data_IF_653188000079
#
_entry.id   IF_653188000079
#
_cell.length_a   1.000
_cell.length_b   1.000
_cell.length_c   1.000
_cell.angle_alpha   90.00
_cell.angle_beta   90.00
_cell.angle_gamma   90.00
#
_symmetry.space_group_name_H-M   'P 1'
#
loop_
_entity.id
_entity.type
_entity.pdbx_description
1 polymer ?
#
# COMPACT_ATOMS: atom_id res chain seq x y z
N UNK A 1 -8.49 -23.72 -16.12
CA UNK A 1 -8.23 -22.47 -15.90
C UNK A 1 -8.77 -22.61 -14.47
N UNK A 2 -7.44 -22.30 -13.79
CA UNK A 2 -8.12 -22.74 -12.61
C UNK A 2 -7.36 -21.66 -11.97
N UNK A 3 -8.29 -20.35 -11.52
CA UNK A 3 -8.55 -19.65 -10.12
C UNK A 3 -7.01 -19.17 -9.48
N UNK A 4 -6.86 -18.24 -9.77
CA UNK A 4 -5.15 -17.28 -9.73
C UNK A 4 -5.82 -17.07 -8.04
N UNK A 5 -6.87 -16.40 -7.74
CA UNK A 5 -7.52 -16.26 -6.53
C UNK A 5 -7.74 -17.56 -5.60
N UNK A 6 -8.11 -18.72 -5.93
CA UNK A 6 -7.84 -19.08 -4.68
C UNK A 6 -6.23 -19.84 -4.00
N UNK A 7 -5.25 -19.61 -4.76
CA UNK A 7 -3.89 -19.81 -4.36
C UNK A 7 -3.96 -18.31 -3.71
N UNK A 8 -4.10 -17.39 -3.71
CA UNK A 8 -3.71 -15.78 -3.07
C UNK A 8 -4.13 -16.09 -1.67
N UNK A 9 -5.47 -16.77 -1.84
CA UNK A 9 -6.20 -16.89 -0.41
C UNK A 9 -5.71 -17.69 0.63
N UNK A 10 -4.72 -18.28 0.75
CA UNK A 10 -4.56 -19.09 1.62
C UNK A 10 -3.91 -18.60 2.90
N UNK A 11 -3.34 -17.21 3.16
CA UNK A 11 -3.54 -17.04 4.50
C UNK A 11 -4.09 -15.41 4.51
N UNK A 12 -5.48 -15.38 5.01
CA UNK A 12 -6.36 -14.14 5.69
C UNK A 12 -7.13 -14.72 6.85
N UNK A 13 -6.81 -14.51 7.76
CA UNK A 13 -7.59 -15.08 9.12
C UNK A 13 -8.99 -14.04 9.05
N UNK A 14 -10.68 -14.58 9.21
CA UNK A 14 -11.39 -13.73 8.87
C UNK A 14 -12.15 -13.55 10.68
N UNK A 15 -12.44 -12.88 11.23
CA UNK A 15 -12.88 -12.59 12.49
C UNK A 15 -14.64 -12.59 12.80
N UNK A 16 -14.93 -13.38 13.36
CA UNK A 16 -16.52 -13.75 13.36
C UNK A 16 -17.35 -12.95 14.32
N UNK A 17 -18.46 -12.35 13.61
CA UNK A 17 -18.87 -11.41 13.57
C UNK A 17 -19.76 -11.99 15.21
N UNK A 18 -19.11 -11.93 16.87
CA UNK A 18 -19.95 -11.58 17.67
C UNK A 18 -19.34 -10.98 19.41
N UNK A 19 -19.99 -9.69 20.00
CA UNK A 19 -19.58 -9.41 20.72
C UNK A 19 -18.84 -8.29 21.12
N UNK A 20 -18.49 -6.66 19.89
CA UNK A 20 -18.01 -5.49 20.72
C UNK A 20 -19.13 -5.28 21.74
N UNK A 21 -18.70 -4.74 21.97
CA UNK A 21 -19.18 -3.93 23.14
C UNK A 21 -17.41 -2.31 23.55
N UNK A 22 -18.37 -1.56 22.77
CA UNK A 22 -16.86 -0.81 22.52
C UNK A 22 -16.67 0.53 23.60
N UNK A 23 -15.64 0.24 24.46
CA UNK A 23 -15.59 1.64 25.18
C UNK A 23 -15.85 3.06 24.48
N UNK A 24 -16.80 3.79 25.49
CA UNK A 24 -17.29 4.87 24.73
C UNK A 24 -15.92 6.10 24.54
N UNK A 25 -15.84 6.10 23.48
CA UNK A 25 -15.19 7.35 23.08
C UNK A 25 -15.92 7.84 22.04
N UNK A 26 -16.42 8.98 21.88
CA UNK A 26 -16.63 10.06 20.99
C UNK A 26 -16.21 10.29 20.19
N UNK A 27 -15.84 9.65 18.71
CA UNK A 27 -15.41 10.39 17.44
C UNK A 27 -16.38 10.91 16.99
N UNK A 28 -16.02 11.85 17.00
CA UNK A 28 -16.83 13.15 16.07
C UNK A 28 -16.84 12.31 14.45
N UNK A 29 -17.72 12.54 14.27
CA UNK A 29 -17.98 12.16 12.44
C UNK A 29 -17.99 13.06 11.63
N UNK A 30 -17.20 13.47 10.90
CA UNK A 30 -17.04 14.37 9.69
C UNK A 30 -17.77 13.36 8.53
N UNK A 31 -18.75 13.65 7.39
CA UNK A 31 -18.49 13.16 6.36
C UNK A 31 -17.87 14.10 5.85
N UNK A 32 -17.38 13.60 4.71
CA UNK A 32 -16.69 14.69 3.23
C UNK A 32 -17.38 14.82 2.56
N UNK A 33 -18.64 15.62 3.20
CA UNK A 33 -19.72 16.51 1.85
C UNK A 33 -19.71 17.76 2.67
N UNK A 34 -19.28 18.66 1.83
CA UNK A 34 -19.38 20.27 2.31
C UNK A 34 -19.64 20.81 0.53
N UNK A 35 -21.16 21.02 0.18
CA UNK A 35 -20.99 21.66 -0.76
C UNK A 35 -21.06 23.57 -0.90
N UNK A 36 -20.54 23.35 -1.92
CA UNK A 36 -20.64 24.90 -1.91
C UNK A 36 -20.00 25.94 -2.23
N UNK A 37 -18.24 26.57 -2.50
CA UNK A 37 -18.96 27.50 -3.38
C UNK A 37 -17.65 27.35 -4.52
N UNK A 38 -17.97 27.64 -5.94
CA UNK A 38 -17.07 27.98 -6.95
C UNK A 38 -15.77 29.15 -6.44
N UNK A 39 -14.59 28.64 -5.94
CA UNK A 39 -13.63 29.41 -5.99
C UNK A 39 -12.85 28.91 -6.81
N UNK A 40 -12.76 29.97 -8.16
CA UNK A 40 -11.36 29.98 -9.34
C UNK A 40 -10.18 29.25 -9.01
N UNK A 41 -10.27 27.94 -9.33
CA UNK A 41 -9.05 26.25 -9.14
C UNK A 41 -7.30 27.45 -9.30
N UNK A 42 -7.23 27.85 -7.72
CA UNK A 42 -5.80 27.71 -7.82
C UNK A 42 -5.14 26.17 -7.70
N UNK A 43 -4.51 25.43 -8.20
CA UNK A 43 -3.78 24.21 -8.43
C UNK A 43 -3.78 24.23 -6.50
N UNK A 44 -4.44 23.44 -6.22
CA UNK A 44 -4.42 22.74 -5.16
C UNK A 44 -2.35 22.74 -4.61
N UNK A 45 -1.70 23.43 -3.75
CA UNK A 45 -0.51 23.41 -3.49
C UNK A 45 -0.14 21.69 -2.93
N UNK A 46 1.25 21.53 -3.40
CA UNK A 46 2.25 20.34 -3.13
C UNK A 46 2.34 20.53 -1.57
N UNK A 47 2.95 19.50 -1.18
CA UNK A 47 2.54 18.62 0.48
C UNK A 47 4.15 17.73 0.23
N UNK A 48 5.20 18.64 0.83
CA UNK A 48 6.50 17.99 1.62
C UNK A 48 6.03 16.61 2.01
N UNK A 49 6.72 15.70 1.86
CA UNK A 49 6.72 14.50 2.46
C UNK A 49 8.13 14.36 3.29
N UNK A 50 7.85 14.49 4.65
CA UNK A 50 8.85 14.80 5.85
C UNK A 50 9.10 13.08 6.21
N UNK A 51 10.22 12.09 5.84
CA UNK A 51 10.89 10.93 6.30
C UNK A 51 11.41 10.97 7.89
N UNK A 52 10.35 10.62 8.57
CA UNK A 52 11.04 10.29 10.01
C UNK A 52 12.09 9.70 10.07
N UNK A 53 13.04 10.52 10.36
CA UNK A 53 15.02 10.78 10.90
C UNK A 53 15.07 9.52 12.30
N UNK A 54 15.88 8.60 12.57
CA UNK A 54 16.01 7.27 13.33
C UNK A 54 16.70 7.96 14.15
N UNK A 55 16.85 7.41 15.46
CA UNK A 55 18.22 7.88 16.54
C UNK A 55 19.39 6.53 15.93
N UNK A 56 20.26 6.10 16.89
CA UNK A 56 21.19 5.61 16.88
C UNK A 56 20.75 3.76 16.76
N UNK A 57 19.93 3.33 16.82
CA UNK A 57 19.23 2.18 16.66
C UNK A 57 18.31 1.81 15.65
N UNK A 58 18.66 1.74 14.42
CA UNK A 58 17.60 1.27 13.32
C UNK A 58 16.97 -0.43 14.13
N UNK A 59 17.53 -0.95 14.92
CA UNK A 59 16.45 -2.72 15.32
C UNK A 59 15.16 -1.69 16.36
N UNK A 60 14.98 -1.33 16.45
CA UNK A 60 14.25 -0.68 17.58
C UNK A 60 13.87 0.69 17.73
N UNK A 61 12.26 1.44 17.64
CA UNK A 61 12.02 2.34 17.53
C UNK A 61 10.72 2.50 18.42
N UNK A 62 10.45 3.07 18.86
CA UNK A 62 9.01 3.69 19.42
C UNK A 62 8.22 5.01 19.36
N UNK A 63 7.68 5.25 19.05
CA UNK A 63 6.82 6.62 18.76
C UNK A 63 5.96 7.51 19.67
N UNK A 64 7.13 7.60 20.60
CA UNK A 64 6.42 8.01 22.21
C UNK A 64 5.07 9.13 21.97
N UNK A 65 5.22 9.69 20.86
CA UNK A 65 4.11 11.10 21.18
C UNK A 65 2.69 10.07 20.33
N UNK A 66 2.54 8.86 19.88
CA UNK A 66 1.55 8.15 19.35
C UNK A 66 0.22 8.41 20.38
N UNK A 67 -0.68 7.60 20.00
CA UNK A 67 -2.28 7.60 20.80
C UNK A 67 -1.69 6.41 22.04
N UNK A 68 -1.38 5.32 21.13
CA UNK A 68 -1.00 4.18 22.21
C UNK A 68 0.14 4.41 23.63
N UNK A 69 1.14 5.35 23.86
CA UNK A 69 1.91 5.56 24.54
C UNK A 69 1.30 6.51 25.62
N UNK A 70 0.46 7.41 24.81
CA UNK A 70 -0.74 8.51 25.79
C UNK A 70 -1.56 7.86 26.57
N UNK A 71 -2.08 6.60 26.35
CA UNK A 71 -2.86 5.93 27.15
C UNK A 71 -1.71 5.24 28.39
N UNK A 72 -1.84 5.73 29.40
CA UNK A 72 -1.05 5.08 30.56
C UNK A 72 -0.33 3.95 30.43
N UNK A 73 1.07 4.17 30.49
CA UNK A 73 2.53 3.55 30.99
C UNK A 73 2.31 1.63 30.62
N UNK A 74 2.30 2.18 28.98
CA UNK A 74 1.72 0.24 28.17
C UNK A 74 2.96 0.72 27.29
N UNK A 75 3.81 -0.53 27.28
CA UNK A 75 4.77 -1.11 26.44
C UNK A 75 4.06 -2.01 25.71
N UNK A 76 5.29 -1.88 24.61
CA UNK A 76 4.39 -2.75 23.31
C UNK A 76 4.80 -3.98 23.62
N UNK A 77 4.17 -4.87 23.49
CA UNK A 77 4.38 -6.47 23.18
C UNK A 77 5.86 -7.12 22.87
N UNK A 78 6.30 -7.51 23.18
CA UNK A 78 7.94 -7.87 23.12
C UNK A 78 7.65 -9.23 21.87
N UNK A 79 8.66 -9.88 20.97
CA UNK A 79 8.40 -10.45 19.92
C UNK A 79 7.84 -11.78 20.68
N UNK A 80 8.30 -12.51 21.71
CA UNK A 80 7.60 -13.49 22.11
C UNK A 80 6.59 -13.57 22.83
N UNK A 81 5.89 -12.52 22.73
CA UNK A 81 4.28 -12.44 23.23
C UNK A 81 3.32 -12.65 21.85
N UNK A 82 4.18 -11.58 20.76
CA UNK A 82 3.66 -11.53 19.75
C UNK A 82 3.57 -12.94 18.88
N UNK A 83 4.92 -13.47 18.85
CA UNK A 83 4.19 -15.02 18.36
C UNK A 83 4.08 -16.07 19.05
N UNK A 84 3.78 -15.69 20.65
CA UNK A 84 2.83 -16.83 20.84
C UNK A 84 1.13 -16.32 20.99
N UNK A 85 0.97 -15.51 20.93
CA UNK A 85 -0.44 -14.74 20.46
C UNK A 85 -0.53 -14.85 19.00
N UNK A 86 0.31 -15.35 17.81
CA UNK A 86 0.16 -15.53 16.63
C UNK A 86 0.21 -17.08 16.51
N UNK A 87 0.59 -18.40 17.73
CA UNK A 87 0.55 -19.75 17.16
C UNK A 87 -0.48 -20.21 16.77
N UNK A 88 -0.80 -20.27 15.61
CA UNK A 88 -2.09 -21.01 14.95
C UNK A 88 -1.09 -21.60 13.44
N UNK A 89 -1.02 -23.02 13.87
CA UNK A 89 -0.40 -24.15 12.80
C UNK A 89 0.37 -24.05 11.04
N UNK A 90 0.64 -22.66 11.08
CA UNK A 90 1.47 -22.72 10.07
C UNK A 90 3.47 -22.96 10.00
N UNK A 91 4.00 -23.39 9.62
CA UNK A 91 5.50 -22.64 8.91
C UNK A 91 5.61 -20.69 8.03
N UNK A 92 4.74 -20.38 8.52
CA UNK A 92 4.69 -19.02 7.85
C UNK A 92 5.94 -18.47 8.27
N UNK A 93 6.70 -17.74 7.75
CA UNK A 93 7.65 -16.91 8.42
C UNK A 93 7.17 -15.26 8.06
N UNK A 94 5.80 -15.00 7.91
CA UNK A 94 5.14 -14.43 8.05
C UNK A 94 3.69 -14.32 9.05
N UNK A 95 3.47 -13.28 9.71
CA UNK A 95 1.86 -13.27 10.38
C UNK A 95 1.50 -11.73 10.52
N UNK A 96 0.46 -11.85 11.27
CA UNK A 96 -0.46 -10.79 11.82
C UNK A 96 -0.72 -11.05 12.94
N UNK A 97 -0.34 -10.46 14.10
CA UNK A 97 -0.96 -10.39 15.72
C UNK A 97 -1.90 -9.67 16.04
N UNK A 98 -2.42 -10.08 16.76
CA UNK A 98 -3.56 -9.01 16.76
C UNK A 98 -3.88 -9.06 18.59
N UNK A 99 -3.69 -8.11 19.27
CA UNK A 99 -3.81 -7.79 20.71
C UNK A 99 -5.19 -6.37 20.83
N UNK A 100 -6.49 -7.19 20.70
CA UNK A 100 -7.57 -6.31 20.88
C UNK A 100 -7.68 -5.45 21.96
N UNK A 101 -7.21 -6.31 23.06
CA UNK A 101 -7.37 -5.69 24.35
C UNK A 101 -6.36 -4.28 24.55
N UNK A 102 -5.49 -4.61 23.40
CA UNK A 102 -4.34 -3.13 23.42
C UNK A 102 -4.86 -2.22 22.24
N UNK A 103 -5.88 -2.95 21.17
CA UNK A 103 -6.12 -1.97 20.52
C UNK A 103 -5.12 -1.75 19.06
N UNK A 104 -4.24 -2.95 19.55
CA UNK A 104 -3.12 -2.94 18.26
C UNK A 104 -2.93 -4.32 17.27
N UNK A 105 -2.26 -4.44 16.71
CA UNK A 105 -1.82 -5.06 15.33
C UNK A 105 -0.38 -5.11 15.24
N UNK A 106 -0.17 -6.49 15.06
CA UNK A 106 1.56 -6.57 14.61
C UNK A 106 2.03 -7.35 13.75
N UNK A 107 1.96 -6.52 12.43
CA UNK A 107 2.69 -7.07 11.23
C UNK A 107 4.14 -7.34 11.51
N UNK A 108 4.57 -9.25 11.27
CA UNK A 108 5.76 -9.75 11.21
C UNK A 108 6.08 -10.56 10.45
N UNK A 109 7.42 -10.80 10.47
CA UNK A 109 8.47 -11.65 8.86
C UNK A 109 9.84 -11.08 9.29
N UNK A 110 10.19 -12.01 7.99
CA UNK A 110 11.79 -11.94 7.53
C UNK A 110 11.76 -10.39 7.20
N UNK A 111 13.11 -9.87 7.07
CA UNK A 111 13.04 -8.61 6.76
C UNK A 111 12.86 -8.12 5.43
N UNK A 112 12.98 -9.37 4.60
CA UNK A 112 12.81 -9.67 3.29
C UNK A 112 11.81 -9.21 2.15
N UNK A 113 10.30 -9.86 3.48
CA UNK A 113 9.04 -9.67 3.59
C UNK A 113 8.35 -8.51 4.03
N UNK A 114 8.94 -8.09 5.32
CA UNK A 114 8.11 -7.38 6.41
C UNK A 114 9.27 -5.83 6.39
N UNK A 115 9.39 -4.74 5.44
CA UNK A 115 10.39 -4.06 5.44
C UNK A 115 9.61 -3.02 6.60
N UNK A 116 10.79 -1.91 6.77
CA UNK A 116 10.50 -0.99 7.83
C UNK A 116 10.24 0.19 7.24
N UNK A 117 10.54 0.23 6.04
CA UNK A 117 9.67 1.14 4.84
C UNK A 117 8.67 1.44 4.80
N UNK A 118 7.97 0.20 5.29
CA UNK A 118 6.42 0.12 5.57
C UNK A 118 5.87 1.06 6.70
N UNK A 119 6.36 0.85 7.68
CA UNK A 119 6.33 1.40 8.61
C UNK A 119 6.67 2.97 8.80
N UNK A 120 7.45 3.20 8.14
CA UNK A 120 8.05 4.92 7.76
C UNK A 120 6.62 5.51 7.10
N UNK A 121 6.72 5.34 5.88
CA UNK A 121 5.25 5.19 4.85
C UNK A 121 4.32 5.96 5.62
N UNK A 122 4.04 4.84 6.39
CA UNK A 122 2.43 5.24 6.83
C UNK A 122 2.70 6.72 8.22
N UNK A 123 4.23 6.51 8.47
CA UNK A 123 4.17 7.43 9.91
C UNK A 123 4.48 8.78 9.41
N UNK A 124 5.20 8.97 7.71
CA UNK A 124 5.39 10.40 7.14
C UNK A 124 3.41 10.59 7.01
N UNK A 125 3.11 9.59 6.49
CA UNK A 125 1.42 9.79 5.90
C UNK A 125 0.47 10.33 6.73
N UNK A 126 0.84 9.75 8.18
CA UNK A 126 0.10 10.04 9.31
C UNK A 126 0.26 11.29 9.80
N UNK A 127 1.34 11.96 9.82
CA UNK A 127 1.79 13.56 10.10
C UNK A 127 1.51 14.28 8.78
N UNK A 128 1.49 13.85 7.72
CA UNK A 128 1.18 14.40 6.72
C UNK A 128 -0.44 15.12 6.71
N UNK A 129 -0.73 13.99 6.47
CA UNK A 129 -2.51 14.52 6.98
C UNK A 129 -2.86 14.29 8.41
N UNK A 130 -2.88 15.29 9.42
CA UNK A 130 -3.94 15.38 10.51
C UNK A 130 -5.18 15.42 10.43
N UNK A 131 -5.97 15.26 9.18
CA UNK A 131 -7.08 15.36 9.02
C UNK A 131 -7.35 14.20 8.81
N UNK A 132 -6.68 13.16 7.81
CA UNK A 132 -6.29 11.74 7.31
C UNK A 132 -7.29 11.76 5.46
N UNK A 133 -7.01 12.98 5.60
CA UNK A 133 -7.11 12.90 3.83
C UNK A 133 -6.88 11.52 3.01
N UNK A 134 -5.29 11.28 3.65
CA UNK A 134 -5.24 9.56 3.41
C UNK A 134 -5.01 8.92 4.71
N UNK A 135 -6.36 8.04 5.01
CA UNK A 135 -6.39 7.28 6.26
C UNK A 135 -5.21 6.42 6.12
N UNK A 136 -4.51 6.15 7.19
CA UNK A 136 -3.57 4.89 7.78
C UNK A 136 -3.59 4.84 8.55
N UNK A 137 -3.05 3.31 9.13
CA UNK A 137 -3.10 2.72 10.98
C UNK A 137 -1.36 3.80 11.27
N UNK A 138 -2.12 3.98 12.52
CA UNK A 138 -1.04 5.24 13.50
C UNK A 138 -0.08 3.91 13.86
N UNK A 139 1.48 4.01 13.48
CA UNK A 139 2.70 3.20 13.52
C UNK A 139 2.97 3.21 15.07
N UNK A 140 2.98 2.75 15.97
CA UNK A 140 3.43 2.77 17.16
C UNK A 140 4.90 2.61 17.46
N UNK A 141 5.73 1.74 16.62
CA UNK A 141 6.64 1.64 16.69
C UNK A 141 7.25 0.37 15.52
N UNK A 142 8.35 -0.43 15.83
CA UNK A 142 8.85 -1.47 15.37
C UNK A 142 10.04 -2.15 16.33
N UNK A 143 10.43 -3.05 16.38
CA UNK A 143 11.56 -4.11 16.41
C UNK A 143 11.91 -5.30 15.88
N UNK A 144 12.88 -5.59 15.94
CA UNK A 144 13.75 -6.57 14.85
C UNK A 144 14.93 -7.52 15.63
N UNK A 145 14.27 -8.69 15.65
CA UNK A 145 14.76 -9.53 16.71
C UNK A 145 14.73 -10.61 15.59
N UNK A 146 16.13 -11.78 16.20
CA UNK A 146 15.95 -13.18 15.38
C UNK A 146 16.01 -12.72 13.72
N UNK A 147 16.62 -12.14 12.83
CA UNK A 147 16.11 -11.61 11.54
C UNK A 147 14.67 -11.91 11.76
N UNK A 148 13.68 -11.47 12.31
CA UNK A 148 12.05 -10.99 11.99
C UNK A 148 11.91 -9.95 12.33
N UNK A 149 11.41 -8.65 11.51
CA UNK A 149 10.86 -7.35 12.04
C UNK A 149 9.46 -7.41 12.54
N UNK A 150 9.33 -6.73 13.63
CA UNK A 150 7.52 -6.25 14.25
C UNK A 150 7.90 -4.95 14.11
N UNK A 151 6.09 -4.79 12.97
CA UNK A 151 6.00 -3.69 13.22
C UNK A 151 4.63 -3.16 13.68
N UNK A 152 4.64 -2.49 14.88
CA UNK A 152 3.33 -2.33 15.89
C UNK A 152 2.53 -0.69 15.18
N UNK A 153 1.37 -1.55 15.03
CA UNK A 153 0.09 -0.01 14.48
C UNK A 153 -1.10 -0.82 15.33
N UNK A 154 -2.00 0.61 14.92
CA UNK A 154 -3.30 0.68 15.14
C UNK A 154 -4.51 -0.43 14.84
N UNK A 155 -5.08 -0.80 15.36
CA UNK A 155 -6.39 -1.52 14.29
C UNK A 155 -7.24 -0.54 13.96
N UNK A 156 -7.14 -0.80 12.72
CA UNK A 156 -8.61 0.19 11.43
C UNK A 156 -9.63 -0.99 11.95
N UNK A 157 -10.82 -0.13 12.08
CA UNK A 157 -12.24 -0.37 12.21
C UNK A 157 -12.93 -0.89 10.81
N UNK A 158 -13.09 -1.98 10.85
CA UNK A 158 -14.16 -2.68 9.72
C UNK A 158 -13.55 -4.22 9.08
N UNK A 159 -13.90 -3.84 7.66
CA UNK A 159 -13.45 -4.99 7.03
C UNK A 159 -12.68 -4.73 5.73
N UNK A 160 -12.04 -5.72 5.28
CA UNK A 160 -11.21 -4.75 3.47
C UNK A 160 -12.74 -4.72 2.47
N UNK A 161 -12.34 -4.00 1.90
CA UNK A 161 -12.83 -3.56 0.78
C UNK A 161 -13.69 -4.76 -0.41
N UNK A 162 -12.68 -5.75 -0.48
CA UNK A 162 -12.79 -6.63 -1.22
C UNK A 162 -13.92 -7.56 -0.52
N UNK A 163 -13.78 -8.11 0.30
CA UNK A 163 -14.98 -8.32 1.09
C UNK A 163 -16.39 -8.26 1.32
N UNK A 164 -16.02 -6.63 1.76
CA UNK A 164 -17.87 -5.98 1.31
C UNK A 164 -18.27 -5.92 -0.22
N UNK A 165 -17.07 -5.85 -1.14
CA UNK A 165 -17.70 -5.22 -2.40
C UNK A 165 -19.25 -6.08 -3.30
N UNK A 166 -19.44 -7.49 -3.21
CA UNK A 166 -20.56 -7.63 -3.52
C UNK A 166 -21.75 -7.07 -2.80
N UNK A 167 -21.73 -6.72 -1.56
CA UNK A 167 -22.36 -6.64 -0.45
C UNK A 167 -22.81 -5.00 -0.86
N UNK A 168 -22.29 -3.92 -1.55
CA UNK A 168 -22.36 -2.73 -1.60
C UNK A 168 -23.48 -2.05 -2.74
N UNK A 169 -24.23 -1.70 -2.57
CA UNK A 169 -25.18 -0.92 -3.62
C UNK A 169 -24.47 -0.07 -4.85
N UNK A 170 -24.81 0.41 -5.99
CA UNK A 170 -24.15 0.84 -7.21
C UNK A 170 -23.81 2.22 -6.66
N UNK A 171 -24.37 3.36 -5.66
CA UNK A 171 -23.85 4.20 -5.24
C UNK A 171 -23.47 4.21 -4.36
N UNK A 172 -23.08 3.22 -3.62
CA UNK A 172 -22.38 3.26 -2.28
C UNK A 172 -20.46 2.95 -3.04
N UNK A 173 -21.06 1.77 -4.43
CA UNK A 173 -19.30 1.86 -4.99
C UNK A 173 -18.65 3.27 -5.55
N UNK A 174 -19.51 3.94 -5.95
CA UNK A 174 -19.68 5.16 -6.72
C UNK A 174 -19.32 5.80 -5.80
N UNK A 175 -19.46 6.09 -4.66
CA UNK A 175 -19.15 6.88 -3.20
C UNK A 175 -18.02 7.07 -3.07
N UNK A 176 -17.25 5.48 -2.35
CA UNK A 176 -15.89 4.89 -2.26
C UNK A 176 -14.94 5.57 -3.24
N UNK A 177 -15.34 4.80 -4.50
CA UNK A 177 -14.63 4.90 -5.53
C UNK A 177 -14.12 6.05 -5.97
N UNK A 178 -14.76 7.64 -5.84
CA UNK A 178 -14.56 8.45 -5.39
C UNK A 178 -14.08 8.96 -4.29
N UNK A 179 -13.95 8.90 -3.63
CA UNK A 179 -12.83 8.83 -2.21
C UNK A 179 -11.75 8.24 -2.16
N UNK A 180 -11.74 7.01 -3.04
CA UNK A 180 -10.45 6.46 -3.30
C UNK A 180 -9.66 7.43 -4.69
N UNK A 181 -10.54 7.97 -5.44
CA UNK A 181 -9.71 9.09 -6.27
C UNK A 181 -9.28 10.38 -5.35
N UNK A 182 -10.00 10.86 -4.72
CA UNK A 182 -9.54 11.81 -3.62
C UNK A 182 -8.05 11.19 -3.14
N UNK A 183 -7.90 10.15 -2.82
CA UNK A 183 -6.60 9.79 -1.75
C UNK A 183 -5.61 9.86 -2.71
N UNK A 184 -5.89 8.93 -4.13
CA UNK A 184 -5.20 9.24 -5.50
C UNK A 184 -4.22 10.86 -5.55
N UNK A 185 -5.45 11.48 -5.59
CA UNK A 185 -5.18 13.00 -5.65
C UNK A 185 -4.17 13.51 -4.98
N UNK A 186 -4.25 13.04 -3.23
CA UNK A 186 -3.35 13.51 -2.60
C UNK A 186 -2.47 12.70 -2.32
N UNK A 187 -2.32 11.69 -2.87
CA UNK A 187 -0.98 11.05 -3.48
C UNK A 187 -0.11 11.46 -4.15
N UNK A 188 -0.22 11.74 -5.13
CA UNK A 188 0.09 12.97 -6.43
C UNK A 188 0.50 14.30 -5.86
N UNK A 189 0.15 15.28 -5.20
CA UNK A 189 0.64 15.93 -4.67
C UNK A 189 1.61 15.92 -3.74
N UNK A 190 1.97 14.85 -3.35
CA UNK A 190 3.31 14.75 -1.88
C UNK A 190 4.70 15.05 -3.16
N UNK A 191 5.73 15.76 -2.23
CA UNK A 191 6.97 15.65 -3.21
C UNK A 191 8.03 15.68 -2.13
N UNK A 192 9.04 14.61 -2.35
CA UNK A 192 9.83 14.39 -1.06
C UNK A 192 10.87 15.56 -0.25
N UNK A 193 11.51 14.97 0.39
CA UNK A 193 12.11 17.11 0.82
C UNK A 193 13.32 17.34 -0.05
N UNK A 194 13.40 16.45 -1.12
CA UNK A 194 15.12 16.44 -1.96
C UNK A 194 14.25 16.93 -3.24
N UNK A 195 15.07 18.14 -3.85
CA UNK A 195 14.90 18.31 -5.28
C UNK A 195 14.87 17.38 -6.13
N UNK A 196 16.14 16.69 -5.70
CA UNK A 196 16.64 15.29 -6.54
C UNK A 196 15.65 14.80 -7.42
N UNK A 197 15.53 14.14 -8.63
CA UNK A 197 14.38 13.39 -8.69
C UNK A 197 15.01 12.06 -8.83
N UNK A 198 14.07 10.75 -8.03
CA UNK A 198 14.74 10.16 -7.95
C UNK A 198 13.38 8.71 -8.16
N UNK A 199 13.38 7.54 -8.53
CA UNK A 199 12.33 6.56 -8.23
C UNK A 199 13.12 5.53 -7.79
N UNK A 200 12.15 5.19 -6.21
CA UNK A 200 12.89 3.77 -5.69
C UNK A 200 11.53 4.50 -4.25
N UNK A 201 12.54 3.64 -3.11
CA UNK A 201 11.03 3.73 -2.01
C UNK A 201 11.34 5.00 -1.31
N UNK A 202 10.49 5.26 -0.16
CA UNK A 202 10.48 6.57 0.78
C UNK A 202 11.61 6.44 1.01
N UNK A 203 12.54 6.08 1.61
CA UNK A 203 14.13 6.38 1.97
C UNK A 203 15.04 6.85 0.86
N UNK A 204 14.49 6.57 0.03
CA UNK A 204 15.56 7.00 -1.50
C UNK A 204 15.93 5.32 -2.05
N UNK A 205 15.63 4.38 -1.61
CA UNK A 205 16.06 3.26 -1.16
C UNK A 205 15.70 2.21 -2.75
N UNK A 206 15.99 1.23 -2.93
CA UNK A 206 15.53 0.04 -3.91
C UNK A 206 13.99 0.04 -4.03
N UNK A 207 13.54 0.32 -5.22
CA UNK A 207 12.53 -0.67 -5.38
C UNK A 207 11.61 -1.50 -5.47
N UNK A 208 10.10 -1.23 -4.71
CA UNK A 208 9.69 -2.44 -3.39
C UNK A 208 8.57 -3.00 -4.64
N UNK A 209 8.70 -4.03 -5.30
CA UNK A 209 7.74 -4.21 -5.86
C UNK A 209 8.00 -6.18 -6.10
N UNK A 210 6.74 -7.04 -5.38
CA UNK A 210 6.70 -8.28 -5.38
C UNK A 210 6.66 -9.15 -6.54
N UNK A 211 6.60 -8.82 -7.75
CA UNK A 211 6.76 -9.15 -9.15
C UNK A 211 8.10 -9.28 -9.65
N UNK A 212 9.00 -8.51 -8.80
CA UNK A 212 10.79 -8.42 -9.27
C UNK A 212 11.13 -8.39 -8.17
N UNK A 213 11.09 -9.73 -7.17
CA UNK A 213 11.65 -10.78 -6.17
C UNK A 213 12.40 -11.54 -7.59
N UNK A 214 13.49 -11.37 -7.25
CA UNK A 214 14.74 -12.44 -7.16
C UNK A 214 15.88 -11.51 -7.15
N UNK A 215 16.70 -12.33 -6.58
CA UNK A 215 18.31 -12.40 -6.53
C UNK A 215 19.08 -11.90 -8.00
N UNK A 216 18.11 -12.09 -9.10
CA UNK A 216 18.71 -12.47 -10.22
C UNK A 216 19.21 -11.22 -10.80
N UNK A 217 18.99 -10.14 -10.18
CA UNK A 217 19.21 -8.66 -10.19
C UNK A 217 20.58 -8.02 -9.58
N UNK A 218 20.98 -8.61 -8.60
CA UNK A 218 22.28 -8.47 -7.75
C UNK A 218 21.96 -7.08 -7.13
N UNK A 219 21.01 -6.48 -6.83
CA UNK A 219 20.84 -5.13 -5.85
C UNK A 219 20.72 -4.15 -7.07
N UNK A 220 20.11 -4.74 -8.84
CA UNK A 220 19.65 -3.30 -9.07
C UNK A 220 18.74 -2.94 -9.09
N UNK A 221 17.85 -2.81 -8.14
CA UNK A 221 16.47 -2.16 -8.12
C UNK A 221 16.20 -0.64 -7.87
N UNK A 222 17.30 0.13 -8.00
CA UNK A 222 17.06 1.24 -7.75
C UNK A 222 17.68 1.61 -6.67
N UNK A 223 17.92 3.31 -6.19
CA UNK A 223 16.84 4.38 -6.28
C UNK A 223 17.41 4.47 -8.12
N UNK A 224 16.31 4.99 -8.79
CA UNK A 224 16.78 4.92 -10.27
C UNK A 224 16.68 6.93 -10.57
N UNK A 225 17.83 7.34 -11.57
CA UNK A 225 17.70 8.29 -11.60
C UNK A 225 16.21 8.79 -12.37
N UNK A 226 16.44 8.19 -13.23
CA UNK A 226 15.55 8.85 -14.83
C UNK A 226 14.51 7.54 -14.95
N UNK A 227 13.24 7.99 -15.36
CA UNK A 227 12.43 7.02 -15.63
C UNK A 227 12.78 5.86 -16.88
N UNK A 228 13.47 6.15 -17.52
CA UNK A 228 14.27 5.59 -18.71
C UNK A 228 14.80 4.08 -18.21
N UNK A 229 15.65 4.24 -16.80
CA UNK A 229 16.46 3.49 -16.26
C UNK A 229 15.41 2.48 -15.46
N UNK A 230 14.38 3.26 -14.98
CA UNK A 230 13.37 2.11 -14.25
C UNK A 230 12.75 1.12 -15.66
N UNK A 231 12.55 1.62 -16.41
CA UNK A 231 12.00 1.08 -17.95
C UNK A 231 12.68 0.07 -17.99
N UNK A 232 13.80 0.35 -18.28
CA UNK A 232 15.16 -0.88 -18.96
C UNK A 232 14.43 -1.83 -17.17
N UNK A 233 15.02 -1.43 -15.93
CA UNK A 233 14.83 -2.78 -14.83
C UNK A 233 13.35 -2.89 -15.36
N UNK A 234 12.80 -2.47 -15.29
CA UNK A 234 10.99 -3.41 -15.48
C UNK A 234 11.08 -4.47 -16.70
N UNK A 235 11.90 -4.31 -17.47
CA UNK A 235 11.83 -5.21 -19.11
C UNK A 235 13.08 -6.21 -18.53
N UNK A 236 13.93 -5.56 -17.67
CA UNK A 236 15.33 -6.46 -17.50
C UNK A 236 14.81 -7.44 -15.89
N UNK A 237 14.02 -6.99 -15.57
CA UNK A 237 13.10 -8.06 -13.90
C UNK A 237 12.28 -8.80 -14.77
N UNK A 238 11.32 -8.53 -16.11
CA UNK A 238 10.33 -9.50 -16.40
C UNK A 238 11.77 -11.37 -17.43
N UNK A 239 12.61 -10.96 -17.48
CA UNK A 239 13.55 -11.81 -18.05
C UNK A 239 14.45 -12.26 -17.45
N UNK A 240 13.97 -12.92 -15.86
CA UNK A 240 15.16 -13.28 -14.70
C UNK A 240 15.73 -14.41 -15.23
N UNK A 241 15.48 -15.45 -16.82
CA UNK A 241 16.29 -16.64 -16.82
C UNK A 241 17.00 -16.40 -18.20
N UNK A 242 16.86 -15.33 -18.91
CA UNK A 242 17.28 -14.91 -20.19
C UNK A 242 19.02 -14.21 -19.90
N UNK A 243 19.56 -14.81 -20.42
CA UNK A 243 20.95 -14.08 -20.73
C UNK A 243 21.27 -13.09 -21.04
N UNK A 244 21.52 -11.73 -20.97
CA UNK A 244 21.78 -10.52 -21.25
C UNK A 244 22.40 -10.73 -22.61
N UNK A 245 22.91 -11.68 -23.55
CA UNK A 245 23.45 -12.03 -24.59
C UNK A 245 22.61 -13.05 -25.77
N UNK A 246 21.35 -13.23 -25.52
CA UNK A 246 19.95 -13.33 -26.02
C UNK A 246 18.99 -12.33 -25.77
N UNK A 247 18.99 -11.38 -25.11
CA UNK A 247 17.79 -10.32 -25.17
C UNK A 247 18.06 -9.42 -26.21
N UNK A 248 18.43 -10.12 -27.38
CA UNK A 248 18.68 -9.16 -29.09
C UNK A 248 17.12 -9.40 -29.45
N UNK A 249 16.36 -9.66 -28.98
CA UNK A 249 14.98 -10.31 -29.52
C UNK A 249 14.82 -8.51 -29.17
N UNK A 250 14.22 -7.32 -30.31
CA UNK A 250 13.78 -6.46 -30.22
C UNK A 250 12.82 -6.26 -29.19
N UNK A 251 12.01 -6.24 -28.30
CA UNK A 251 11.64 -5.99 -27.39
C UNK A 251 9.58 -4.67 -27.96
N UNK A 252 9.18 -5.95 -28.65
CA UNK A 252 8.12 -4.94 -29.05
C UNK A 252 7.22 -3.97 -28.09
N UNK A 253 7.08 -4.12 -26.51
CA UNK A 253 6.55 -3.49 -25.65
C UNK A 253 7.59 -2.58 -25.28
N UNK A 254 8.59 -2.54 -25.65
CA UNK A 254 9.44 -1.30 -24.64
C UNK A 254 9.49 0.35 -24.58
N UNK A 255 8.69 0.14 -26.29
CA UNK A 255 8.49 1.08 -26.73
C UNK A 255 7.24 2.20 -25.65
N UNK A 256 6.34 1.02 -25.33
CA UNK A 256 5.18 1.23 -24.98
C UNK A 256 5.36 1.86 -23.48
N UNK A 257 6.26 2.01 -22.92
CA UNK A 257 6.32 2.73 -21.40
C UNK A 257 7.56 3.95 -21.79
N UNK A 258 7.05 4.98 -21.15
CA UNK A 258 7.43 6.44 -21.95
C UNK A 258 8.60 6.68 -21.01
N UNK A 259 9.69 7.06 -21.51
CA UNK A 259 10.82 7.42 -20.72
C UNK A 259 11.16 8.60 -19.99
N UNK A 260 10.47 9.60 -20.16
CA UNK A 260 9.48 11.02 -19.87
C UNK A 260 8.19 11.02 -18.99
N UNK A 261 8.42 12.02 -18.28
CA UNK A 261 6.56 11.74 -16.91
C UNK A 261 7.14 12.34 -15.95
N UNK A 262 5.97 12.61 -15.70
CA UNK A 262 5.89 12.79 -13.78
C UNK A 262 6.00 11.49 -13.00
N UNK A 263 6.77 12.08 -11.96
CA UNK A 263 7.07 11.35 -10.86
C UNK A 263 6.25 11.55 -9.61
N UNK A 264 5.05 10.66 -9.00
CA UNK A 264 4.37 10.63 -8.02
C UNK A 264 4.42 9.50 -6.81
N UNK A 265 4.44 10.46 -5.86
CA UNK A 265 4.55 8.83 -4.57
C UNK A 265 2.83 7.94 -4.99
N UNK A 266 3.56 6.79 -5.18
CA UNK A 266 2.41 5.40 -4.91
C UNK A 266 2.01 4.46 -4.02
N UNK A 267 1.12 3.86 -3.91
CA UNK A 267 1.19 3.23 -3.02
C UNK A 267 1.71 1.96 -3.56
N UNK A 268 1.84 1.77 -4.59
CA UNK A 268 1.90 0.44 -5.32
C UNK A 268 1.70 -0.56 -5.28
N UNK A 269 0.57 -1.06 -4.33
CA UNK A 269 -0.11 -2.06 -4.38
C UNK A 269 -1.60 -1.55 -3.84
N UNK A 270 -2.51 -0.51 -4.91
CA UNK A 270 -3.83 0.19 -4.30
C UNK A 270 -4.92 -0.47 -4.70
N UNK A 271 -4.93 -1.58 -4.27
CA UNK A 271 -6.60 -2.68 -4.44
C UNK A 271 -7.24 -3.16 -3.30
N UNK A 272 -8.58 -3.10 -3.66
CA UNK A 272 -9.65 -3.44 -2.63
C UNK A 272 -9.35 -4.15 -1.44
N UNK A 273 -8.36 -5.23 -1.52
CA UNK A 273 -8.38 -6.11 -0.29
C UNK A 273 -7.39 -5.11 0.50
N UNK A 274 -7.09 -3.92 0.34
CA UNK A 274 -5.87 -2.93 1.10
C UNK A 274 -6.77 -1.86 1.42
N UNK A 275 -7.95 -1.62 1.18
CA UNK A 275 -8.51 -0.69 1.75
C UNK A 275 -9.67 -1.10 2.84
N UNK A 276 -9.41 -0.60 4.14
CA UNK A 276 -9.88 -1.23 5.09
C UNK A 276 -11.27 0.32 5.07
N UNK A 277 -13.25 -0.55 4.95
CA UNK A 277 -13.91 0.33 5.42
C UNK A 277 -14.74 -0.27 6.71
N UNK A 278 -15.48 0.40 6.90
CA UNK A 278 -16.42 0.39 8.26
C UNK A 278 -18.39 0.81 7.69
N UNK A 279 -19.06 -0.36 7.63
CA UNK A 279 -20.04 -0.15 7.32
C UNK A 279 -21.05 -0.46 8.29
N UNK A 280 -21.38 0.68 9.31
CA UNK A 280 -22.63 0.73 10.24
C UNK A 280 -23.64 1.01 9.95
N UNK A 281 -24.36 -0.25 10.42
CA UNK A 281 -25.94 0.00 9.74
C UNK A 281 -26.32 1.14 10.13
N UNK A 282 -27.43 1.79 8.96
CA UNK A 282 -28.05 3.25 8.93
C UNK A 282 -27.36 4.51 8.71
N UNK A 283 -25.85 4.13 8.52
CA UNK A 283 -24.69 4.63 7.87
C UNK A 283 -24.04 4.85 6.45
N UNK A 284 -23.62 5.75 5.49
CA UNK A 284 -22.75 5.07 5.11
C UNK A 284 -21.22 4.60 5.18
N UNK A 285 -21.22 3.71 3.79
CA UNK A 285 -20.12 2.96 4.38
C UNK A 285 -18.72 4.07 4.21
N UNK A 286 -18.19 3.82 5.05
CA UNK A 286 -16.73 5.10 5.13
C UNK A 286 -15.47 4.13 5.40
N UNK A 287 -14.28 5.12 4.27
CA UNK A 287 -12.81 4.28 4.06
C UNK A 287 -12.27 5.03 5.70
N UNK A 288 -11.66 3.48 6.16
CA UNK A 288 -11.45 3.95 7.67
C UNK A 288 -9.51 3.89 7.23
N UNK A 289 -9.22 3.00 6.30
CA UNK A 289 -7.59 3.38 6.54
C UNK A 289 -7.35 2.30 4.80
N UNK A 290 -6.19 3.21 4.71
CA UNK A 290 -5.14 1.74 3.84
C UNK A 290 -4.17 1.23 4.48
N UNK A 291 -3.71 0.28 4.26
CA UNK A 291 -2.88 -0.52 4.60
C UNK A 291 -2.23 -1.29 3.80
N UNK A 292 -0.84 -2.16 3.98
CA UNK A 292 0.01 -2.57 2.98
C UNK A 292 0.86 -1.41 2.10
N UNK A 293 1.38 -0.84 3.23
CA UNK A 293 2.46 0.36 2.25
C UNK A 293 4.06 0.15 1.77
N UNK A 294 4.50 -1.49 1.88
CA UNK A 294 5.47 -2.20 1.71
C UNK A 294 6.46 -1.63 0.13
N UNK A 295 5.38 -1.82 -0.87
CA UNK A 295 5.30 -0.92 -2.37
C UNK A 295 5.90 0.31 -2.59
N UNK A 296 5.18 0.96 -1.42
CA UNK A 296 5.10 2.25 -1.74
C UNK A 296 6.35 3.22 -2.22
N UNK A 297 6.42 3.90 -2.83
CA UNK A 297 7.34 4.87 -3.36
C UNK A 297 6.84 6.09 -4.01
N UNK A 298 8.55 6.30 -4.82
CA UNK A 298 8.29 7.76 -6.27
C UNK A 298 8.24 6.41 -7.22
N UNK A 299 7.16 6.94 -8.07
CA UNK A 299 6.98 5.81 -8.87
C UNK A 299 6.81 6.66 -10.93
N UNK A 300 6.85 6.91 -12.00
CA UNK A 300 6.11 7.16 -13.17
C UNK A 300 4.73 7.48 -13.05
N UNK A 301 4.71 8.12 -13.27
CA UNK A 301 3.08 8.52 -13.49
C UNK A 301 1.31 6.96 -13.87
N UNK A 302 2.47 6.34 -14.72
CA UNK A 302 1.36 5.28 -14.70
C UNK A 302 1.44 3.79 -14.30
N UNK A 303 2.55 4.21 -13.49
CA UNK A 303 3.23 2.79 -12.69
C UNK A 303 1.51 2.30 -11.44
N UNK A 304 1.09 3.51 -10.65
CA UNK A 304 -0.05 2.93 -9.78
C UNK A 304 -1.35 2.31 -10.43
N UNK A 305 -1.73 3.14 -12.02
CA UNK A 305 -2.75 2.29 -13.08
C UNK A 305 -2.26 0.95 -12.81
N UNK A 306 -1.25 1.05 -13.78
CA UNK A 306 -1.17 -0.43 -14.16
C UNK A 306 -1.01 -1.65 -12.84
N UNK A 307 -0.18 -1.33 -12.19
CA UNK A 307 -0.60 -2.14 -10.71
C UNK A 307 -2.20 -2.38 -10.35
N UNK A 308 -3.04 -1.39 -9.86
CA UNK A 308 -4.11 -1.69 -9.95
C UNK A 308 -4.87 -2.54 -11.28
N UNK A 309 -4.37 -2.20 -12.32
CA UNK A 309 -5.26 -2.58 -13.40
C UNK A 309 -4.80 -4.52 -13.31
N UNK A 310 -3.84 -4.43 -13.39
CA UNK A 310 -3.09 -5.99 -13.37
C UNK A 310 -3.40 -6.72 -11.63
N UNK A 311 -3.58 -6.31 -10.86
CA UNK A 311 -3.78 -6.81 -9.43
C UNK A 311 -5.39 -7.37 -9.31
N UNK A 312 -6.17 -6.99 -10.21
CA UNK A 312 -7.56 -7.54 -9.94
C UNK A 312 -7.96 -7.89 -11.61
N UNK A 313 -8.95 -9.06 -10.98
CA UNK A 313 -9.25 -9.79 -12.20
C UNK A 313 -10.25 -8.76 -13.29
N UNK A 314 -9.95 -9.47 -14.58
CA UNK A 314 -10.26 -8.61 -15.88
C UNK A 314 -12.11 -8.58 -15.80
N UNK A 315 -12.14 -9.49 -15.20
CA UNK A 315 -14.05 -9.73 -15.09
C UNK A 315 -14.63 -9.12 -13.94
N UNK A 316 -13.80 -8.24 -12.83
CA UNK A 316 -14.28 -7.59 -11.71
C UNK A 316 -14.90 -6.55 -12.11
N UNK A 317 -15.50 -6.46 -11.24
CA UNK A 317 -16.74 -4.94 -11.25
C UNK A 317 -16.34 -3.50 -11.33
N UNK A 318 -14.97 -3.58 -10.80
CA UNK A 318 -14.20 -2.35 -10.55
C UNK A 318 -13.84 -1.82 -12.32
N UNK A 319 -13.58 -2.68 -12.79
CA UNK A 319 -12.93 -2.80 -14.48
C UNK A 319 -14.27 -2.15 -15.51
N UNK A 320 -15.49 -3.74 -15.18
CA UNK A 320 -16.03 -3.89 -16.46
C UNK A 320 -17.51 -2.98 -15.87
N UNK A 321 -17.53 -2.25 -15.00
CA UNK A 321 -18.42 -1.28 -14.91
C UNK A 321 -17.53 0.20 -14.99
N UNK A 322 -16.58 0.54 -14.80
CA UNK A 322 -15.86 1.53 -15.19
C UNK A 322 -15.54 2.57 -13.87
N UNK A 323 -15.86 1.51 -12.71
CA UNK A 323 -14.98 2.48 -11.23
C UNK A 323 -13.85 2.76 -11.18
N UNK A 324 -13.04 2.17 -11.82
CA UNK A 324 -11.70 2.08 -11.73
C UNK A 324 -11.48 3.85 -12.68
N UNK A 325 -12.04 4.04 -13.03
CA UNK A 325 -11.98 5.32 -14.17
C UNK A 325 -12.50 6.71 -12.65
N UNK A 326 -12.94 6.49 -12.13
CA UNK A 326 -13.11 7.45 -11.12
C UNK A 326 -12.15 7.57 -10.01
N UNK A 327 -11.56 6.39 -10.24
CA UNK A 327 -9.99 6.21 -8.94
C UNK A 327 -9.32 6.70 -10.00
N UNK A 328 -8.70 6.01 -10.83
CA UNK A 328 -7.65 6.42 -11.42
C UNK A 328 -8.13 6.82 -13.56
N UNK A 329 -8.20 8.21 -13.49
CA UNK A 329 -8.99 9.16 -14.73
C UNK A 329 -8.10 8.85 -16.07
N UNK A 330 -6.79 8.82 -15.72
CA UNK A 330 -5.67 8.73 -16.25
C UNK A 330 -5.49 7.19 -17.14
N UNK A 331 -5.53 6.80 -17.95
CA UNK A 331 -5.82 5.42 -18.46
C UNK A 331 -4.34 5.45 -19.38
N UNK A 332 -3.72 4.03 -18.92
CA UNK A 332 -2.10 4.31 -19.64
C UNK A 332 -2.19 2.86 -19.87
N UNK A 333 -2.84 2.57 -21.46
CA UNK A 333 -3.49 1.46 -21.92
C UNK A 333 -2.24 0.99 -22.49
N UNK A 334 -1.44 1.50 -23.37
CA UNK A 334 0.29 1.13 -23.92
C UNK A 334 0.85 0.21 -22.88
N UNK A 335 0.74 1.37 -21.81
CA UNK A 335 2.09 0.52 -20.09
C UNK A 335 1.22 -0.51 -19.64
N UNK A 336 0.16 -0.60 -19.76
CA UNK A 336 -0.68 -1.24 -19.03
C UNK A 336 -0.26 -2.54 -19.92
N UNK A 337 -0.62 -2.59 -20.72
CA UNK A 337 -0.27 -3.73 -22.08
C UNK A 337 1.39 -4.07 -21.77
N UNK A 338 2.55 -3.43 -21.82
CA UNK A 338 3.58 -4.15 -21.62
C UNK A 338 4.21 -4.34 -20.45
N UNK A 339 3.41 -3.49 -19.04
CA UNK A 339 4.22 -4.17 -18.15
C UNK A 339 3.42 -5.62 -17.69
N UNK A 340 1.98 -5.74 -18.47
CA UNK A 340 1.26 -7.21 -18.22
C UNK A 340 1.57 -8.17 -18.92
N UNK A 341 2.27 -7.70 -20.25
CA UNK A 341 3.17 -8.83 -20.85
C UNK A 341 4.75 -9.73 -20.08
N UNK A 342 5.07 -8.22 -19.52
CA UNK A 342 6.31 -8.30 -18.71
C UNK A 342 6.16 -8.92 -17.38
N UNK A 343 5.18 -9.09 -16.58
CA UNK A 343 4.62 -10.14 -15.85
C UNK A 343 3.92 -11.28 -16.34
N UNK A 344 3.56 -11.70 -17.56
CA UNK A 344 2.77 -12.71 -17.92
C UNK A 344 4.74 -13.66 -18.56
N UNK A 345 5.49 -13.11 -18.95
CA UNK A 345 6.55 -13.61 -19.06
C UNK A 345 7.61 -14.23 -17.82
N UNK A 346 7.17 -14.04 -16.65
CA UNK A 346 7.87 -14.40 -15.24
C UNK A 346 7.21 -15.90 -15.05
N UNK A 347 6.11 -16.15 -15.64
CA UNK A 347 6.10 -17.65 -15.63
C UNK A 347 5.07 -17.60 -14.44
N UNK A 348 4.16 -16.75 -13.79
CA UNK A 348 3.35 -16.78 -12.95
C UNK A 348 2.09 -17.16 -13.76
N UNK A 349 1.48 -17.90 -13.12
CA UNK A 349 0.15 -18.15 -13.31
C UNK A 349 -0.90 -17.08 -12.99
#
# INVERSE_FOLDING_TARGET
MNNFYARLQLLRITLSPSMFVPPTRTYTTRSLTSPGLFMEQASPGTITLHVPKYGDDPSHLEFRDTSFFKTANSNLPSAAEVLQRYRNDSESFYGIAIFQDLGLVVKFGQPSHVHLDNALTMRALWQAFPNRDIPVPEVFGWTSENNTNFIYMSILPGKNLYEVWATLSPSEKESICKDLGLIQGFLRRLRPESEETFIGSITRGEVRDRFARDDALNGRSGPFATIRDFNDWVQLAALPTTPLSHREYEDPYRDFLPDIGDIHFAHGDFHLGNIMVSNVPGSATVITGVVDWEEAGWYPSYWEYCKMALVVDEDHEVFTHGYIDSIMPQRCDNEITAVGEYWSWRGYP
#
